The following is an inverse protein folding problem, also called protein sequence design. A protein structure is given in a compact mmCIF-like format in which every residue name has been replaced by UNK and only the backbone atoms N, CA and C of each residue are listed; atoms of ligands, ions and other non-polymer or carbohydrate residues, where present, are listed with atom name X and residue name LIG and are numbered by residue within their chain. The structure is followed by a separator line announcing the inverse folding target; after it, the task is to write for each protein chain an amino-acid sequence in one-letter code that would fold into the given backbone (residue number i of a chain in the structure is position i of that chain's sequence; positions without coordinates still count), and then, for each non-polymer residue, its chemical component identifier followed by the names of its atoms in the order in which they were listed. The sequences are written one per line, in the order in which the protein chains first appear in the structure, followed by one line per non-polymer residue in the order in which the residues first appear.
data_IF_460633459079
#
_entry.id   IF_460633459079
#
_cell.length_a   1.000
_cell.length_b   1.000
_cell.length_c   1.000
_cell.angle_alpha   90.00
_cell.angle_beta   90.00
_cell.angle_gamma   90.00
#
_symmetry.space_group_name_H-M   'P 1'
#
loop_
_entity.id
_entity.type
_entity.pdbx_description
1 polymer ?
#
# COMPACT_ATOMS: atom_id res chain seq x y z
N UNK A 1 2.42 -37.54 1.30
CA UNK A 1 3.02 -36.68 0.20
C UNK A 1 3.29 -35.17 0.06
N UNK A 2 3.76 -34.44 -0.83
CA UNK A 2 3.48 -32.99 -0.84
C UNK A 2 2.71 -32.15 -1.50
N UNK A 3 1.86 -31.11 -1.65
CA UNK A 3 1.37 -30.58 -2.43
C UNK A 3 2.62 -29.76 -3.73
N UNK A 4 2.22 -30.22 -4.92
CA UNK A 4 3.33 -29.82 -6.30
C UNK A 4 3.21 -27.59 -6.05
N UNK A 5 2.23 -27.25 -5.68
CA UNK A 5 2.35 -25.46 -5.79
C UNK A 5 2.31 -25.10 -4.07
N UNK A 6 1.71 -25.71 -2.95
CA UNK A 6 2.24 -25.17 -1.97
C UNK A 6 2.84 -25.82 -0.71
N UNK A 7 3.86 -26.68 -1.53
CA UNK A 7 4.54 -27.39 -0.42
C UNK A 7 4.02 -27.82 0.82
N UNK A 8 2.56 -27.86 1.12
CA UNK A 8 2.20 -28.51 2.37
C UNK A 8 1.58 -29.83 2.01
N UNK A 9 2.13 -30.80 3.52
CA UNK A 9 1.99 -32.13 3.44
C UNK A 9 0.61 -32.77 3.57
N UNK A 10 -0.22 -33.66 2.48
CA UNK A 10 -1.03 -33.89 2.23
C UNK A 10 -0.85 -35.87 3.13
N UNK A 11 -1.99 -35.70 3.81
CA UNK A 11 -2.56 -36.87 4.38
C UNK A 11 -3.82 -37.32 2.93
N UNK A 12 -2.90 -38.56 2.36
CA UNK A 12 -3.75 -39.21 1.68
C UNK A 12 -4.09 -38.50 0.05
N UNK A 13 -4.99 -39.42 -0.73
CA UNK A 13 -5.14 -38.72 -2.01
C UNK A 13 -6.35 -37.76 -1.65
N UNK A 14 -6.42 -36.50 -1.08
CA UNK A 14 -7.57 -35.37 -1.03
C UNK A 14 -6.98 -34.38 -1.79
N UNK A 15 -8.09 -33.58 -2.36
CA UNK A 15 -7.64 -32.22 -2.92
C UNK A 15 -6.46 -31.52 -1.29
N UNK A 16 -5.71 -30.77 -2.12
CA UNK A 16 -4.93 -30.01 -1.16
C UNK A 16 -6.00 -28.88 -0.67
N UNK A 17 -6.55 -28.75 0.74
CA UNK A 17 -7.29 -28.35 1.23
C UNK A 17 -7.08 -26.38 1.30
N UNK A 18 -5.87 -26.28 0.77
CA UNK A 18 -5.10 -24.77 0.46
C UNK A 18 -5.35 -24.17 -0.86
N UNK A 19 -4.89 -25.08 -2.35
CA UNK A 19 -4.87 -25.19 -3.60
C UNK A 19 -5.92 -25.56 -4.52
N UNK A 20 -6.70 -26.71 -3.70
CA UNK A 20 -7.70 -27.56 -4.49
C UNK A 20 -6.80 -28.24 -5.64
N UNK A 21 -5.64 -28.53 -5.40
CA UNK A 21 -4.81 -29.47 -6.67
C UNK A 21 -4.74 -31.02 -5.99
N UNK A 22 -5.71 -32.24 -6.68
CA UNK A 22 -5.71 -33.12 -6.73
C UNK A 22 -4.91 -34.25 -7.13
N UNK A 23 -4.28 -33.80 -8.31
CA UNK A 23 -2.60 -34.83 -8.69
C UNK A 23 -2.02 -33.98 -9.11
N UNK A 24 -0.66 -34.66 -8.76
CA UNK A 24 0.46 -33.86 -10.24
C UNK A 24 0.45 -34.38 -11.28
N UNK A 25 -0.32 -33.43 -12.08
CA UNK A 25 -0.52 -33.51 -13.71
C UNK A 25 0.69 -32.76 -14.87
N UNK A 26 0.84 -33.83 -15.36
CA UNK A 26 1.91 -33.30 -15.99
C UNK A 26 2.95 -34.41 -16.95
N UNK A 27 2.79 -34.59 -18.19
CA UNK A 27 3.22 -35.78 -18.95
C UNK A 27 4.60 -35.48 -18.86
N UNK A 28 5.49 -34.62 -18.90
CA UNK A 28 6.82 -34.17 -18.36
C UNK A 28 6.96 -33.71 -17.53
N UNK A 29 8.28 -34.76 -16.73
CA UNK A 29 9.02 -34.98 -15.29
C UNK A 29 10.62 -34.21 -15.47
N UNK A 30 10.79 -33.42 -13.95
CA UNK A 30 12.09 -33.08 -13.76
C UNK A 30 12.43 -33.78 -12.70
N UNK A 31 14.09 -33.96 -12.36
CA UNK A 31 14.42 -33.88 -11.14
C UNK A 31 14.16 -33.45 -9.97
N UNK A 32 13.84 -33.82 -9.05
CA UNK A 32 13.93 -33.10 -7.97
C UNK A 32 15.35 -32.47 -7.03
N UNK A 33 15.57 -31.25 -7.04
CA UNK A 33 17.37 -30.75 -6.76
C UNK A 33 17.50 -31.52 -5.34
N UNK A 34 16.82 -31.89 -4.45
CA UNK A 34 17.00 -32.75 -3.06
C UNK A 34 16.87 -33.80 -3.06
N UNK A 35 15.77 -34.31 -3.12
CA UNK A 35 15.69 -36.29 -3.25
C UNK A 35 16.22 -36.68 -4.68
N UNK A 36 16.39 -36.26 -5.70
CA UNK A 36 16.72 -36.61 -7.37
C UNK A 36 15.43 -37.58 -7.45
N UNK A 37 13.93 -37.86 -6.69
CA UNK A 37 12.90 -38.51 -7.65
C UNK A 37 12.64 -37.67 -8.94
N UNK A 38 12.00 -38.40 -9.33
CA UNK A 38 11.14 -37.21 -10.58
C UNK A 38 9.74 -36.89 -10.26
N UNK A 39 9.24 -35.42 -10.49
CA UNK A 39 8.25 -34.76 -10.23
C UNK A 39 8.08 -34.13 -11.67
N UNK A 40 6.64 -33.94 -11.63
CA UNK A 40 6.37 -33.13 -12.68
C UNK A 40 6.82 -31.63 -12.97
N UNK A 41 7.52 -31.64 -14.36
CA UNK A 41 8.30 -30.17 -14.71
C UNK A 41 7.85 -28.59 -14.17
N UNK A 42 6.14 -28.48 -13.62
CA UNK A 42 5.01 -27.39 -13.49
C UNK A 42 5.67 -27.19 -11.50
N UNK A 43 6.03 -28.61 -11.16
CA UNK A 43 6.00 -28.48 -9.67
C UNK A 43 7.11 -27.45 -8.82
N UNK A 44 6.73 -26.37 -7.91
CA UNK A 44 7.29 -25.10 -7.73
C UNK A 44 7.45 -26.35 -6.12
N UNK A 45 7.09 -27.46 -5.48
CA UNK A 45 7.61 -28.35 -4.65
C UNK A 45 7.44 -29.86 -4.94
N UNK A 46 8.42 -30.42 -4.36
CA UNK A 46 8.49 -31.81 -4.14
C UNK A 46 7.72 -32.83 -4.08
N UNK A 47 7.10 -33.05 -4.52
CA UNK A 47 5.55 -34.45 -4.11
C UNK A 47 6.09 -34.91 -3.30
N UNK A 48 7.57 -35.54 -2.70
CA UNK A 48 7.76 -36.87 -2.32
C UNK A 48 8.92 -36.21 -1.21
N UNK A 49 9.50 -35.26 -0.82
CA UNK A 49 10.57 -34.53 -0.06
C UNK A 49 9.94 -32.94 0.35
N UNK A 50 8.97 -32.47 -0.12
CA UNK A 50 8.31 -31.31 0.23
C UNK A 50 9.21 -30.30 -0.54
N UNK A 51 10.79 -30.11 -0.46
CA UNK A 51 11.57 -29.38 -1.22
C UNK A 51 11.25 -28.38 -1.71
N UNK A 52 11.73 -27.31 -1.79
CA UNK A 52 11.58 -26.04 -2.64
C UNK A 52 12.37 -26.23 -4.45
N UNK A 53 11.46 -26.31 -5.26
CA UNK A 53 12.01 -26.50 -6.83
C UNK A 53 11.79 -25.22 -7.42
N UNK A 54 11.31 -24.19 -6.88
CA UNK A 54 11.20 -22.81 -7.72
C UNK A 54 12.78 -22.37 -7.56
N UNK A 55 13.47 -22.05 -8.64
CA UNK A 55 14.64 -21.36 -8.82
C UNK A 55 13.72 -20.32 -8.36
N UNK A 56 13.81 -19.53 -7.58
CA UNK A 56 14.44 -18.04 -7.40
C UNK A 56 15.39 -17.25 -8.62
N UNK A 57 15.13 -17.13 -9.58
CA UNK A 57 15.98 -16.22 -10.58
C UNK A 57 15.49 -15.15 -9.88
N UNK A 58 16.50 -14.44 -9.52
CA UNK A 58 16.76 -13.01 -9.03
C UNK A 58 17.07 -12.55 -10.37
N UNK A 59 16.95 -13.08 -11.47
CA UNK A 59 17.07 -12.74 -12.78
C UNK A 59 15.84 -12.69 -13.38
N UNK A 60 14.86 -12.14 -13.81
CA UNK A 60 13.93 -12.00 -14.99
C UNK A 60 15.01 -12.26 -16.28
N UNK A 61 15.81 -13.19 -16.88
CA UNK A 61 16.09 -12.90 -18.51
C UNK A 61 15.48 -13.83 -19.16
N UNK A 62 14.83 -12.74 -19.89
CA UNK A 62 14.94 -12.97 -21.55
C UNK A 62 16.26 -13.23 -22.43
N UNK A 63 16.42 -13.99 -23.15
CA UNK A 63 17.20 -14.61 -24.00
C UNK A 63 18.66 -13.88 -23.77
N UNK A 64 19.63 -15.31 -24.24
CA UNK A 64 21.24 -14.82 -23.67
C UNK A 64 21.16 -14.03 -24.44
N UNK A 65 21.76 -11.86 -24.27
CA UNK A 65 22.68 -11.35 -25.36
C UNK A 65 24.27 -11.54 -24.54
N UNK A 66 24.90 -11.53 -25.31
CA UNK A 66 26.42 -11.82 -24.94
C UNK A 66 26.66 -10.51 -23.91
N UNK A 67 27.93 -11.25 -23.31
CA UNK A 67 28.81 -10.56 -21.98
C UNK A 67 28.79 -8.89 -22.44
N UNK A 68 28.46 -7.80 -22.13
CA UNK A 68 29.21 -6.56 -22.03
C UNK A 68 28.53 -5.30 -21.40
N UNK A 69 27.77 -6.03 -19.87
CA UNK A 69 26.88 -4.72 -19.37
C UNK A 69 27.58 -4.94 -18.21
N UNK A 70 28.25 -5.16 -17.46
CA UNK A 70 29.19 -5.09 -15.98
C UNK A 70 29.71 -3.18 -15.92
N UNK A 71 29.82 -2.61 -16.48
CA UNK A 71 30.70 -1.37 -16.66
C UNK A 71 29.52 -0.19 -16.11
N UNK A 72 28.61 -0.07 -16.52
CA UNK A 72 27.68 0.96 -15.86
C UNK A 72 26.58 0.83 -15.13
N UNK A 73 26.67 0.57 -13.63
CA UNK A 73 26.09 0.66 -12.85
C UNK A 73 26.57 1.90 -12.20
N UNK A 74 25.00 2.89 -12.15
CA UNK A 74 25.37 4.43 -10.95
C UNK A 74 24.73 3.81 -9.58
N UNK A 75 24.86 5.00 -9.36
CA UNK A 75 24.98 4.67 -7.78
C UNK A 75 23.71 4.29 -7.00
N UNK A 76 23.42 3.07 -6.08
CA UNK A 76 22.43 2.83 -5.58
C UNK A 76 21.10 3.75 -5.50
N UNK A 77 20.08 3.93 -5.47
CA UNK A 77 18.90 4.74 -5.47
C UNK A 77 19.09 5.50 -3.86
N UNK A 78 19.01 4.62 -2.68
CA UNK A 78 19.54 4.88 -1.24
C UNK A 78 20.54 5.53 -1.04
N UNK A 79 21.56 5.78 -1.74
CA UNK A 79 22.38 7.11 -1.75
C UNK A 79 22.01 8.32 -2.76
N UNK A 80 21.14 8.41 -3.56
CA UNK A 80 21.09 9.19 -4.46
C UNK A 80 20.70 10.28 -3.43
N UNK A 81 20.35 11.45 -3.88
CA UNK A 81 20.47 13.05 -3.12
C UNK A 81 19.11 13.59 -3.73
N UNK A 82 17.71 13.73 -3.25
CA UNK A 82 16.88 14.43 -4.10
C UNK A 82 16.88 15.13 -5.34
N UNK A 83 17.99 15.80 -5.33
CA UNK A 83 18.52 16.70 -6.79
C UNK A 83 19.06 15.71 -7.74
N UNK A 84 19.72 14.41 -7.76
CA UNK A 84 19.93 13.91 -8.37
C UNK A 84 18.99 13.04 -8.90
N UNK A 85 18.34 12.54 -7.95
CA UNK A 85 16.93 11.80 -8.33
C UNK A 85 16.21 12.43 -9.23
N UNK A 86 15.72 14.15 -9.19
CA UNK A 86 15.16 14.90 -9.87
C UNK A 86 15.62 14.87 -11.21
N UNK A 87 16.97 14.99 -11.35
CA UNK A 87 17.65 15.14 -12.68
C UNK A 87 17.28 13.93 -13.73
N UNK A 88 17.57 12.99 -13.04
CA UNK A 88 17.15 11.46 -13.63
C UNK A 88 15.90 10.64 -14.01
N UNK A 89 14.74 11.65 -13.20
CA UNK A 89 13.81 11.65 -13.76
C UNK A 89 13.03 12.36 -15.09
N UNK A 90 13.64 13.80 -14.94
CA UNK A 90 13.65 14.72 -15.75
C UNK A 90 14.58 14.16 -17.07
N UNK A 91 15.43 13.39 -17.02
CA UNK A 91 16.31 12.85 -18.27
C UNK A 91 15.55 11.62 -19.23
N UNK A 92 15.24 10.78 -17.83
CA UNK A 92 14.12 10.09 -18.41
C UNK A 92 12.33 10.50 -18.91
N UNK A 93 12.23 11.31 -18.40
CA UNK A 93 10.56 11.84 -18.81
C UNK A 93 10.80 12.47 -20.66
N UNK A 94 12.08 12.94 -20.35
CA UNK A 94 12.83 13.21 -22.04
C UNK A 94 12.86 11.95 -23.37
N UNK A 95 13.16 10.89 -22.64
CA UNK A 95 13.28 9.44 -23.08
C UNK A 95 12.23 9.41 -23.56
N UNK A 96 11.52 9.20 -22.34
CA UNK A 96 10.05 8.52 -22.81
C UNK A 96 9.35 9.09 -24.18
N UNK A 97 9.15 10.79 -23.98
CA UNK A 97 8.77 11.82 -25.12
C UNK A 97 9.69 11.62 -26.40
N UNK A 98 10.75 11.14 -26.42
CA UNK A 98 11.03 11.09 -27.54
C UNK A 98 10.91 9.13 -28.43
N UNK A 99 10.37 8.85 -27.62
CA UNK A 99 9.85 7.39 -27.84
C UNK A 99 11.04 6.39 -27.84
N UNK A 100 11.90 6.43 -27.43
CA UNK A 100 13.27 5.51 -27.49
C UNK A 100 13.18 4.56 -25.99
N UNK A 101 12.04 5.33 -24.80
CA UNK A 101 11.85 4.08 -23.85
C UNK A 101 10.69 3.84 -23.64
N UNK A 102 9.71 2.22 -23.94
CA UNK A 102 8.82 1.86 -23.72
C UNK A 102 8.22 2.14 -22.08
N UNK A 103 7.36 3.29 -21.90
CA UNK A 103 6.79 2.91 -20.24
C UNK A 103 6.88 1.99 -19.62
N UNK A 104 6.29 0.49 -20.03
CA UNK A 104 6.14 -0.60 -19.55
C UNK A 104 7.15 -1.16 -18.92
N UNK A 105 8.53 -1.07 -19.55
CA UNK A 105 9.82 -1.10 -18.50
C UNK A 105 9.93 -0.66 -17.11
N UNK A 106 9.72 0.58 -16.71
CA UNK A 106 9.66 1.12 -15.39
C UNK A 106 8.34 0.74 -14.78
N UNK A 107 8.66 -0.71 -14.31
CA UNK A 107 8.26 -1.51 -12.84
C UNK A 107 8.69 -1.37 -11.82
N UNK A 108 9.46 -0.09 -11.49
CA UNK A 108 9.82 -0.19 -10.43
C UNK A 108 8.26 -0.77 -9.58
N UNK A 109 9.04 -1.29 -8.54
CA UNK A 109 8.47 -2.62 -7.65
C UNK A 109 7.85 -1.42 -6.90
N UNK A 110 6.82 -0.35 -7.43
CA UNK A 110 5.44 0.41 -6.25
C UNK A 110 4.84 0.11 -5.85
N UNK A 111 4.80 -0.92 -4.53
CA UNK A 111 3.67 -0.59 -3.93
C UNK A 111 2.54 -0.04 -4.15
N UNK A 112 1.52 -0.34 -4.91
CA UNK A 112 0.56 0.07 -6.16
C UNK A 112 -0.01 1.47 -4.99
N UNK A 113 0.41 2.82 -5.64
CA UNK A 113 -0.25 3.62 -4.64
C UNK A 113 -1.41 5.05 -5.69
N UNK A 114 -2.54 5.16 -5.36
CA UNK A 114 -3.29 6.32 -6.32
C UNK A 114 -2.53 7.21 -6.63
N UNK A 115 -1.54 7.77 -6.36
CA UNK A 115 -0.99 8.76 -6.71
C UNK A 115 0.67 7.75 -7.05
N UNK A 116 1.54 8.02 -7.81
CA UNK A 116 3.26 7.75 -8.05
C UNK A 116 3.71 8.77 -7.64
N UNK A 117 3.17 9.77 -7.57
CA UNK A 117 4.08 10.45 -6.46
C UNK A 117 3.72 11.05 -5.48
N UNK A 118 3.22 10.68 -3.96
CA UNK A 118 2.73 11.09 -2.56
C UNK A 118 3.20 12.41 -2.75
N UNK A 119 2.16 13.53 -2.57
CA UNK A 119 2.47 15.16 -2.10
C UNK A 119 1.38 15.51 -1.18
N UNK A 120 1.78 16.57 -0.54
CA UNK A 120 1.05 16.31 1.45
C UNK A 120 -0.41 17.35 0.43
N UNK A 121 -0.55 17.99 -1.09
CA UNK A 121 -1.63 18.54 -0.68
C UNK A 121 -3.03 17.49 -1.68
N UNK A 122 -1.70 16.51 -2.94
CA UNK A 122 -2.34 15.50 -3.27
C UNK A 122 -3.37 14.74 -2.36
N UNK A 123 -2.28 14.26 -1.32
CA UNK A 123 -2.66 12.90 -0.30
C UNK A 123 -4.22 13.43 0.49
N UNK A 124 -4.10 15.00 0.94
CA UNK A 124 -5.06 15.60 1.29
C UNK A 124 -6.53 15.22 0.42
N UNK A 125 -6.06 16.35 -0.56
CA UNK A 125 -7.37 15.97 -1.67
C UNK A 125 -8.26 14.47 -1.81
N UNK A 126 -6.93 13.47 -2.03
CA UNK A 126 -7.51 11.92 -2.07
C UNK A 126 -8.21 11.63 -0.88
N UNK A 127 -7.78 12.15 0.60
CA UNK A 127 -8.74 11.24 1.92
C UNK A 127 -9.63 12.20 2.05
N UNK A 128 -9.84 13.63 1.81
CA UNK A 128 -11.43 14.24 1.60
C UNK A 128 -12.18 14.20 0.46
N UNK A 129 -11.67 13.66 -1.01
CA UNK A 129 -12.43 13.23 -1.86
C UNK A 129 -12.94 12.20 -1.63
N UNK A 130 -12.29 11.14 -0.67
CA UNK A 130 -13.15 9.77 -0.72
C UNK A 130 -13.04 9.04 0.91
N UNK A 131 -13.72 10.57 1.66
CA UNK A 131 -13.81 10.25 3.04
C UNK A 131 -15.39 9.22 3.23
N UNK A 132 -16.24 9.18 2.19
CA UNK A 132 -16.94 7.76 2.72
C UNK A 132 -16.75 6.70 1.63
N UNK A 133 -15.60 6.27 1.11
CA UNK A 133 -15.18 5.09 0.30
C UNK A 133 -14.34 4.02 1.10
N UNK A 134 -14.78 3.53 1.97
CA UNK A 134 -13.86 2.84 2.80
C UNK A 134 -13.59 1.03 2.27
N UNK A 135 -13.95 0.82 1.10
CA UNK A 135 -13.38 -0.26 0.18
C UNK A 135 -12.30 -0.14 -1.10
N UNK A 136 -11.24 0.85 -0.63
CA UNK A 136 -10.46 1.36 -1.58
C UNK A 136 -9.00 1.39 -0.78
N UNK A 137 -7.91 0.75 -1.77
CA UNK A 137 -6.78 0.91 -1.13
C UNK A 137 -6.02 2.23 -0.82
N UNK A 138 -5.52 2.41 -0.08
CA UNK A 138 -4.60 3.38 0.26
C UNK A 138 -3.03 3.30 0.36
N UNK A 139 -2.26 3.73 0.02
CA UNK A 139 -0.93 3.59 0.14
C UNK A 139 -0.26 4.11 0.96
N UNK A 140 0.81 3.91 2.08
CA UNK A 140 1.11 4.19 3.19
C UNK A 140 1.39 5.40 3.37
N UNK A 141 2.66 5.84 2.34
CA UNK A 141 3.12 7.75 2.02
C UNK A 141 1.47 8.70 2.01
N UNK A 142 0.61 7.63 1.11
CA UNK A 142 -0.63 8.63 1.31
C UNK A 142 -1.57 9.37 2.29
N UNK A 143 -1.13 7.65 2.89
CA UNK A 143 -2.26 7.43 4.54
C UNK A 143 -1.45 8.99 5.00
N UNK A 144 -0.37 8.84 5.55
CA UNK A 144 0.33 9.52 6.19
C UNK A 144 0.41 10.91 6.15
N UNK A 145 0.81 11.28 4.59
CA UNK A 145 0.69 12.72 4.46
C UNK A 145 -0.79 13.17 4.59
N UNK A 146 -1.32 12.68 3.84
CA UNK A 146 -2.99 13.31 4.15
C UNK A 146 -3.48 13.39 5.47
N UNK A 147 -3.27 12.26 6.16
CA UNK A 147 -3.70 12.13 8.11
C UNK A 147 -3.11 13.47 8.23
N UNK A 148 -1.57 13.90 8.60
CA UNK A 148 -0.74 15.11 8.92
C UNK A 148 -1.95 16.22 8.01
N UNK A 149 -1.64 16.44 6.61
CA UNK A 149 -2.50 17.64 6.53
C UNK A 149 -3.61 17.80 6.78
N UNK A 150 -4.72 16.94 6.73
CA UNK A 150 -6.03 17.02 7.35
C UNK A 150 -5.61 17.61 8.80
N UNK A 151 -4.84 16.83 9.48
CA UNK A 151 -5.01 17.16 10.94
C UNK A 151 -4.50 18.88 11.06
N UNK A 152 -3.42 19.48 10.21
CA UNK A 152 -3.52 20.70 10.31
C UNK A 152 -4.18 21.50 9.93
N UNK A 153 -5.09 21.29 8.87
CA UNK A 153 -6.02 21.88 8.30
C UNK A 153 -7.00 22.26 9.50
N UNK A 154 -7.31 20.77 10.21
CA UNK A 154 -8.35 21.25 11.53
C UNK A 154 -7.57 21.53 12.42
N UNK A 155 -6.41 22.01 13.05
CA UNK A 155 -5.74 22.65 13.94
C UNK A 155 -5.65 24.06 13.19
N UNK A 156 -5.67 24.87 11.86
CA UNK A 156 -5.71 25.87 11.21
C UNK A 156 -6.72 26.52 11.52
N UNK A 157 -7.75 25.71 11.69
CA UNK A 157 -9.32 26.08 12.28
C UNK A 157 -9.77 26.38 13.15
N UNK A 158 -9.44 25.58 13.96
CA UNK A 158 -9.29 25.39 15.41
C UNK A 158 -8.53 26.89 16.38
N UNK A 159 -7.64 27.32 15.54
CA UNK A 159 -6.54 28.28 15.90
C UNK A 159 -7.38 29.83 15.37
N UNK A 160 -8.01 29.59 14.29
CA UNK A 160 -8.72 30.55 13.75
C UNK A 160 -10.27 30.74 14.66
N UNK A 161 -11.00 30.20 14.80
CA UNK A 161 -11.65 29.97 15.78
C UNK A 161 -11.46 30.62 16.93
N UNK A 162 -10.39 30.27 17.86
CA UNK A 162 -9.75 31.26 19.13
C UNK A 162 -9.92 32.44 18.83
N UNK A 163 -9.51 32.59 17.39
CA UNK A 163 -8.35 34.27 17.62
C UNK A 163 -9.91 35.06 16.87
N UNK A 164 -11.10 34.31 16.36
CA UNK A 164 -12.48 35.28 15.94
C UNK A 164 -13.15 35.46 17.50
N UNK A 165 -13.43 34.33 18.60
CA UNK A 165 -13.64 34.53 19.83
C UNK A 165 -12.89 35.38 20.78
N UNK A 166 -11.81 35.66 20.55
CA UNK A 166 -10.61 35.67 21.67
C UNK A 166 -10.73 35.27 22.99
N UNK A 167 -11.07 33.90 22.55
CA UNK A 167 -10.52 33.12 23.57
C UNK A 167 -9.80 31.77 23.92
N UNK A 168 -9.09 31.32 24.80
CA UNK A 168 -8.04 30.15 24.61
C UNK A 168 -9.27 28.85 24.50
N UNK A 169 -8.65 27.56 23.75
CA UNK A 169 -9.45 26.76 23.77
C UNK A 169 -10.52 26.03 24.97
N UNK A 170 -9.46 26.09 25.75
CA UNK A 170 -10.27 25.81 27.49
C UNK A 170 -11.22 26.33 27.55
N UNK A 171 -11.60 27.44 27.61
CA UNK A 171 -13.00 28.85 27.79
C UNK A 171 -13.74 28.32 26.68
N UNK A 172 -13.48 28.28 25.53
CA UNK A 172 -14.53 27.90 24.19
C UNK A 172 -15.19 26.57 24.59
N UNK A 173 -14.53 25.50 25.80
CA UNK A 173 -15.01 23.65 26.05
C UNK A 173 -15.83 24.17 26.80
N UNK A 174 -15.99 25.03 27.72
CA UNK A 174 -16.44 25.39 29.32
C UNK A 174 -18.05 25.10 28.97
N UNK A 175 -18.97 24.36 29.02
CA UNK A 175 -20.64 24.09 29.18
C UNK A 175 -21.14 25.30 29.11
N UNK A 176 -20.99 26.47 30.42
CA UNK A 176 -21.41 27.86 30.31
C UNK A 176 -21.16 28.85 28.90
N UNK A 177 -19.79 28.72 28.64
CA UNK A 177 -20.01 29.70 27.60
C UNK A 177 -20.61 28.94 25.91
N UNK A 178 -20.47 27.35 25.91
CA UNK A 178 -21.31 26.80 24.39
C UNK A 178 -23.26 27.07 24.53
N UNK A 179 -23.16 27.05 26.08
CA UNK A 179 -24.84 27.33 26.02
C UNK A 179 -24.99 28.77 25.44
N UNK A 180 -23.91 29.93 25.81
CA UNK A 180 -24.17 31.70 25.58
C UNK A 180 -23.55 31.36 23.66
N UNK A 181 -23.40 30.71 23.30
CA UNK A 181 -22.69 30.10 21.81
C UNK A 181 -23.24 29.08 21.41
N UNK A 182 -24.43 28.76 21.24
CA UNK A 182 -24.82 27.43 20.44
C UNK A 182 -24.33 27.55 18.88
N UNK A 183 -24.33 28.50 18.47
CA UNK A 183 -23.70 28.74 16.92
C UNK A 183 -22.22 27.96 16.93
N UNK A 184 -21.67 28.29 17.99
CA UNK A 184 -19.75 27.96 18.05
C UNK A 184 -20.02 26.41 18.40
N UNK A 185 -20.96 25.89 19.52
CA UNK A 185 -21.28 24.72 19.52
C UNK A 185 -21.36 23.56 18.35
N UNK A 186 -22.09 24.20 17.43
CA UNK A 186 -22.69 23.32 16.22
C UNK A 186 -21.55 23.63 15.29
N UNK A 187 -20.63 24.46 15.14
CA UNK A 187 -19.56 24.41 14.17
C UNK A 187 -18.16 23.98 14.54
N UNK A 188 -18.00 23.76 16.01
CA UNK A 188 -17.48 23.17 16.79
C UNK A 188 -17.58 21.06 16.52
N UNK A 189 -19.01 20.85 16.61
CA UNK A 189 -19.33 19.37 16.64
C UNK A 189 -19.10 19.55 14.66
N UNK A 190 -19.54 19.68 13.92
CA UNK A 190 -19.76 19.37 12.87
C UNK A 190 -18.11 19.63 12.08
N UNK A 191 -16.91 20.45 12.46
CA UNK A 191 -15.86 20.10 12.61
C UNK A 191 -14.86 19.09 13.01
N UNK A 192 -15.53 18.98 14.31
CA UNK A 192 -15.17 17.35 14.93
C UNK A 192 -15.64 16.33 14.26
N UNK A 193 -16.49 16.18 13.85
CA UNK A 193 -17.23 15.08 12.91
C UNK A 193 -16.65 15.15 11.54
N UNK A 194 -16.58 16.16 11.07
CA UNK A 194 -15.73 16.08 9.86
C UNK A 194 -14.06 15.82 9.23
N UNK A 195 -13.83 15.74 10.81
CA UNK A 195 -12.04 15.09 11.41
C UNK A 195 -12.39 13.51 11.43
N UNK A 196 -13.14 13.24 12.70
CA UNK A 196 -13.30 12.12 12.84
C UNK A 196 -13.73 10.81 11.70
N UNK A 197 -14.75 11.26 11.41
CA UNK A 197 -15.32 10.41 9.72
C UNK A 197 -14.24 10.75 8.57
N UNK A 198 -13.02 11.74 8.46
CA UNK A 198 -12.02 12.05 7.14
C UNK A 198 -11.13 10.69 7.84
N UNK A 199 -10.85 10.65 8.79
CA UNK A 199 -9.33 9.88 9.76
C UNK A 199 -9.78 8.74 9.86
N UNK A 200 -11.22 8.32 10.51
CA UNK A 200 -11.81 7.04 10.04
C UNK A 200 -11.38 6.17 8.89
N UNK A 201 -12.24 6.71 8.07
CA UNK A 201 -12.58 6.29 7.05
C UNK A 201 -11.07 5.87 6.22
N UNK A 202 -9.69 6.88 6.07
CA UNK A 202 -8.70 6.58 5.74
C UNK A 202 -7.46 5.62 6.05
N UNK A 203 -8.29 5.43 7.72
CA UNK A 203 -7.48 4.74 8.71
C UNK A 203 -7.80 3.50 8.47
N UNK A 204 -9.25 3.20 8.43
CA UNK A 204 -9.98 1.73 7.81
C UNK A 204 -9.46 1.17 6.19
N UNK A 205 -9.34 2.37 5.56
CA UNK A 205 -8.83 1.92 4.33
C UNK A 205 -7.41 1.66 4.51
N UNK A 206 -6.62 1.95 5.08
CA UNK A 206 -5.53 1.84 5.21
C UNK A 206 -4.60 0.09 6.50
N UNK A 207 -5.77 0.14 6.91
CA UNK A 207 -6.31 -1.43 7.30
C UNK A 207 -6.36 -2.58 6.51
N UNK A 208 -7.45 -2.53 5.46
CA UNK A 208 -7.46 -3.35 4.46
C UNK A 208 -6.77 -3.25 3.65
N UNK A 209 -5.67 -2.40 3.40
CA UNK A 209 -4.47 -2.54 2.20
C UNK A 209 -3.36 -2.94 3.29
N UNK A 210 -3.02 -2.85 4.43
CA UNK A 210 -1.88 -3.31 4.89
C UNK A 210 -2.33 -5.35 5.52
N UNK A 211 -3.64 -6.02 4.59
CA UNK A 211 -4.23 -7.07 5.32
C UNK A 211 -4.97 -7.27 6.13
N UNK A 212 -5.00 -6.39 7.17
CA UNK A 212 -5.30 -6.31 8.91
C UNK A 212 -6.86 -6.04 8.73
N UNK A 213 -7.80 -6.65 9.69
CA UNK A 213 -9.27 -6.41 9.83
C UNK A 213 -9.22 -4.76 10.27
N UNK A 214 -10.56 -3.88 8.86
CA UNK A 214 -11.13 -2.84 9.77
C UNK A 214 -11.59 -2.99 11.03
N UNK A 215 -11.77 -3.58 11.46
CA UNK A 215 -12.39 -3.72 13.01
C UNK A 215 -11.81 -3.22 14.11
N UNK A 216 -10.06 -3.20 13.62
CA UNK A 216 -9.18 -2.78 14.37
C UNK A 216 -9.08 -1.11 15.03
N UNK A 217 -10.01 -0.54 14.21
CA UNK A 217 -10.34 0.51 14.20
C UNK A 217 -10.99 1.32 15.52
N UNK A 218 -11.25 -0.25 16.42
CA UNK A 218 -12.41 0.16 17.66
C UNK A 218 -11.00 0.51 18.72
N UNK A 219 -9.93 -0.02 18.61
CA UNK A 219 -9.15 0.61 19.41
C UNK A 219 -8.82 1.97 19.81
N UNK A 220 -9.15 3.01 18.44
CA UNK A 220 -9.27 4.36 18.47
C UNK A 220 -9.95 4.87 19.60
N UNK A 221 -10.68 4.17 20.08
CA UNK A 221 -11.67 4.77 20.87
C UNK A 221 -11.14 4.37 22.51
N UNK A 222 -10.35 4.12 22.47
CA UNK A 222 -9.44 4.04 23.90
C UNK A 222 -8.48 5.71 24.25
N UNK A 223 -8.87 5.99 25.22
CA UNK A 223 -8.52 7.46 25.51
C UNK A 223 -7.02 7.31 25.27
N UNK A 224 -6.22 8.21 25.32
CA UNK A 224 -4.81 8.03 25.41
C UNK A 224 -4.15 7.55 24.05
N UNK A 225 -4.69 6.17 23.86
CA UNK A 225 -2.91 5.35 23.72
C UNK A 225 -3.96 5.03 22.46
N UNK A 226 -5.53 5.09 22.00
CA UNK A 226 -5.96 4.40 21.21
C UNK A 226 -6.21 5.16 20.03
N UNK A 227 -5.35 5.95 19.85
CA UNK A 227 -4.70 6.71 18.29
C UNK A 227 -3.52 6.40 18.04
N UNK A 228 -2.72 6.12 19.02
CA UNK A 228 -1.19 6.14 19.06
C UNK A 228 -0.80 4.15 18.40
N UNK A 229 -1.92 3.49 19.15
CA UNK A 229 -2.08 2.15 18.74
C UNK A 229 -2.48 2.10 17.48
N UNK A 230 -3.57 2.79 17.22
CA UNK A 230 -4.07 3.14 15.41
C UNK A 230 -3.01 3.26 14.31
N UNK A 231 -2.67 4.35 15.07
CA UNK A 231 -1.45 5.10 14.10
C UNK A 231 -0.47 3.76 13.73
N UNK A 232 0.02 3.18 14.87
CA UNK A 232 1.45 1.72 14.84
C UNK A 232 1.00 0.75 13.90
N UNK A 233 -0.54 0.90 13.60
CA UNK A 233 -1.04 -0.41 12.92
C UNK A 233 -1.28 -0.26 11.22
N UNK A 234 -0.81 1.03 11.07
CA UNK A 234 -0.78 1.78 9.56
C UNK A 234 0.37 2.04 9.52
N UNK A 235 1.38 1.88 9.98
CA UNK A 235 2.92 1.61 9.42
C UNK A 235 3.44 0.52 8.53
N UNK A 236 2.28 -0.59 9.06
CA UNK A 236 2.83 -2.02 8.26
C UNK A 236 3.14 -1.98 7.08
N UNK A 237 3.74 -3.07 6.34
CA UNK A 237 3.23 -3.23 4.69
C UNK A 237 2.19 -3.01 4.39
N UNK A 238 2.04 -3.12 2.91
CA UNK A 238 0.51 -3.28 1.99
C UNK A 238 1.14 -4.93 2.02
N UNK A 239 -0.08 -5.47 2.16
CA UNK A 239 -0.35 -6.95 1.85
C UNK A 239 -0.39 -7.24 0.48
N UNK A 240 0.75 -8.18 0.26
CA UNK A 240 0.94 -8.64 -1.33
C UNK A 240 -0.38 -9.51 -2.02
N UNK A 241 -1.41 -9.78 -1.30
CA UNK A 241 -2.91 -10.67 -1.52
C UNK A 241 -3.70 -9.32 -2.19
N UNK A 242 -3.76 -8.22 -2.00
CA UNK A 242 -5.04 -7.24 -2.05
C UNK A 242 -4.86 -7.04 -3.66
N UNK A 243 -5.95 -7.21 -3.94
CA UNK A 243 -6.38 -6.37 -5.35
C UNK A 243 -6.69 -4.58 -5.21
N UNK A 244 -6.11 -4.03 -6.04
CA UNK A 244 -6.26 -2.94 -6.05
C UNK A 244 -7.84 -2.62 -7.27
N UNK A 245 -8.37 -1.53 -6.82
CA UNK A 245 -9.76 -1.27 -7.19
C UNK A 245 -9.69 0.39 -8.45
N UNK A 246 -8.24 0.65 -8.31
CA UNK A 246 -7.68 1.67 -8.90
C UNK A 246 -7.04 1.50 -10.07
N UNK A 247 -7.36 1.52 -11.03
CA UNK A 247 -6.54 1.55 -12.78
C UNK A 247 -5.76 2.56 -12.53
N UNK A 248 -4.37 1.86 -12.75
CA UNK A 248 -2.89 3.40 -12.68
C UNK A 248 -3.68 4.39 -14.26
N UNK A 249 -2.92 5.38 -13.76
CA UNK A 249 -2.92 6.37 -14.85
C UNK A 249 -2.45 5.78 -16.00
N UNK A 250 -1.48 4.66 -16.18
CA UNK A 250 -1.00 3.77 -17.37
C UNK A 250 -2.06 3.16 -18.18
N UNK A 251 -3.38 2.39 -17.37
CA UNK A 251 -4.77 1.65 -17.93
C UNK A 251 -5.72 3.31 -18.47
N UNK A 252 -5.64 4.28 -18.07
CA UNK A 252 -6.51 5.15 -18.71
C UNK A 252 -6.01 5.88 -20.21
N UNK A 253 -4.34 5.40 -20.64
CA UNK A 253 -4.38 5.84 -21.97
C UNK A 253 -3.98 4.68 -22.77
N UNK A 254 -4.47 3.20 -22.46
CA UNK A 254 -4.54 2.49 -23.12
C UNK A 254 -6.18 2.43 -23.86
N UNK A 255 -6.94 3.45 -23.54
CA UNK A 255 -8.45 3.14 -23.98
C UNK A 255 -8.70 4.59 -24.62
N UNK A 256 -7.58 5.23 -25.34
CA UNK A 256 -7.14 6.76 -26.12
C UNK A 256 -6.42 6.34 -27.01
#
# INVERSE_FOLDING_TARGET
MYCQRCGRELKENHPCPLCGIVKPTSDETKKCKKCQLPIPVNANYCVHCGADQAILNDNFQTQPAENNSEKNMGKPLDQMTQAEFQKLTAEIDQKIKNGEISSNLIVINTRLNETPIPTLSGSVRLIIKDIFKVNKAMGRANFFLGYIGVSLITLFFLLLIQKIFNQPMMALMQEAYLIKHPMLAVILLLLLLWYVITTLTATIRRYHDAGISGWWIILRFIPMFGEFFSLLLAFLPQSPKRKYDFKGKIDSDKNK
#
